data_IF_157687328311
#
_entry.id   IF_157687328311
#
_cell.length_a   1.000
_cell.length_b   1.000
_cell.length_c   1.000
_cell.angle_alpha   90.00
_cell.angle_beta   90.00
_cell.angle_gamma   90.00
#
_symmetry.space_group_name_H-M   'P 1'
#
loop_
_entity.id
_entity.type
_entity.pdbx_description
1 polymer ?
#
# COMPACT_ATOMS: atom_id res chain seq x y z
N UNK A 1 19.82 2.10 -2.53
CA UNK A 1 18.62 1.18 -1.03
C UNK A 1 17.43 0.52 -1.76
N UNK A 2 16.26 -0.34 -0.76
CA UNK A 2 15.18 -0.75 -1.31
C UNK A 2 14.51 -0.67 -0.56
N UNK A 3 12.85 0.02 -0.55
CA UNK A 3 11.92 0.52 0.31
C UNK A 3 10.51 -0.01 -0.23
N UNK A 4 9.87 -0.75 0.93
CA UNK A 4 8.93 -1.41 0.56
C UNK A 4 7.53 0.08 1.31
N UNK A 5 6.97 0.45 0.13
CA UNK A 5 6.00 1.41 0.26
C UNK A 5 4.58 1.25 0.38
N UNK A 6 4.07 0.30 0.83
CA UNK A 6 3.15 -0.14 1.39
C UNK A 6 3.31 -1.60 2.86
N UNK A 7 2.88 -1.20 3.53
CA UNK A 7 2.61 -1.82 4.58
C UNK A 7 2.00 -1.33 5.62
N UNK A 8 0.83 -2.59 5.91
CA UNK A 8 -0.07 -2.50 6.94
C UNK A 8 0.63 -2.97 8.59
N UNK A 9 0.10 -2.09 9.60
CA UNK A 9 0.34 -2.46 10.53
C UNK A 9 -0.53 -3.33 11.47
N UNK A 10 -1.15 -3.48 13.01
CA UNK A 10 -2.25 -3.81 13.45
C UNK A 10 -2.90 -2.77 13.55
N UNK A 11 -2.71 -1.43 13.94
CA UNK A 11 -3.50 -0.19 13.56
C UNK A 11 -4.74 -0.43 12.64
N UNK A 12 -3.99 -0.92 11.39
CA UNK A 12 -5.00 -1.12 10.24
C UNK A 12 -6.02 -2.90 10.96
N UNK A 13 -7.27 -2.06 10.10
CA UNK A 13 -8.42 -3.49 10.47
C UNK A 13 -8.45 -4.91 9.83
N UNK A 14 -7.52 -4.60 9.34
CA UNK A 14 -7.05 -6.23 8.47
C UNK A 14 -5.53 -6.60 8.88
N UNK A 15 -4.57 -5.87 9.04
CA UNK A 15 -3.68 -5.80 9.59
C UNK A 15 -3.01 -6.39 11.04
N UNK A 16 -2.22 -7.04 11.27
CA UNK A 16 -1.62 -7.50 12.27
C UNK A 16 -0.15 -7.29 12.93
N UNK A 17 0.61 -6.86 12.09
CA UNK A 17 2.03 -6.46 12.65
C UNK A 17 2.58 -5.55 13.52
N UNK A 18 2.93 -5.48 14.45
CA UNK A 18 3.49 -3.78 15.20
C UNK A 18 5.01 -3.86 14.20
N UNK A 19 5.70 -2.27 15.27
CA UNK A 19 7.04 -1.91 14.02
C UNK A 19 8.21 -2.87 14.27
N UNK A 20 8.04 -3.84 15.21
CA UNK A 20 9.07 -4.95 15.63
C UNK A 20 9.24 -5.94 14.81
N UNK A 21 7.99 -6.54 14.41
CA UNK A 21 7.36 -8.04 13.29
C UNK A 21 7.79 -6.84 12.23
N UNK A 22 7.77 -5.89 11.87
CA UNK A 22 7.73 -5.26 10.34
C UNK A 22 9.16 -4.98 10.20
N UNK A 23 9.97 -4.55 10.82
CA UNK A 23 11.36 -4.33 10.91
C UNK A 23 12.27 -6.04 10.96
N UNK A 24 11.74 -6.66 11.52
CA UNK A 24 12.22 -7.82 11.66
C UNK A 24 12.17 -8.39 10.14
N UNK A 25 11.11 -8.80 9.70
CA UNK A 25 10.92 -8.94 7.91
C UNK A 25 11.25 -8.36 7.07
N UNK A 26 11.28 -6.87 7.06
CA UNK A 26 11.75 -6.15 5.88
C UNK A 26 13.30 -6.61 6.04
N UNK A 27 14.26 -6.93 7.14
CA UNK A 27 15.53 -7.52 7.53
C UNK A 27 15.88 -8.38 6.51
N UNK A 28 15.46 -9.12 6.90
CA UNK A 28 15.19 -11.10 6.13
C UNK A 28 15.59 -10.81 4.67
N UNK A 29 14.81 -9.55 4.33
CA UNK A 29 14.57 -8.89 2.51
C UNK A 29 15.85 -7.88 1.95
N UNK A 30 15.96 -7.73 3.28
CA UNK A 30 17.11 -6.54 2.79
C UNK A 30 16.54 -4.91 2.38
N UNK A 31 15.32 -4.57 3.03
CA UNK A 31 14.54 -3.69 2.55
C UNK A 31 14.83 -3.03 3.98
N UNK A 32 15.51 -1.63 3.67
CA UNK A 32 16.10 -0.60 4.41
C UNK A 32 14.72 0.50 4.98
N UNK A 33 13.71 0.53 4.02
CA UNK A 33 13.00 1.23 4.62
C UNK A 33 11.25 1.34 4.60
N UNK A 34 10.75 1.03 5.18
CA UNK A 34 9.05 1.01 4.87
C UNK A 34 8.41 2.21 5.23
N UNK A 35 7.04 2.43 4.51
CA UNK A 35 5.94 3.37 4.23
C UNK A 35 4.92 2.54 4.73
N UNK A 36 4.17 2.97 6.56
CA UNK A 36 3.77 1.78 7.05
C UNK A 36 2.13 3.19 6.62
N UNK A 37 0.75 2.17 6.11
CA UNK A 37 0.17 3.20 5.27
C UNK A 37 -1.03 2.21 6.18
N UNK A 38 -1.15 2.56 7.16
CA UNK A 38 -2.52 1.96 7.96
C UNK A 38 -3.95 2.58 6.96
N UNK A 39 -4.58 1.84 7.16
CA UNK A 39 -6.21 2.00 6.52
C UNK A 39 -7.03 3.24 6.83
N UNK A 40 -7.33 4.23 6.81
CA UNK A 40 -7.84 5.45 7.52
C UNK A 40 -7.17 6.22 8.97
N UNK A 41 -5.88 5.74 9.08
CA UNK A 41 -5.58 6.04 10.51
C UNK A 41 -4.08 6.59 10.24
N UNK A 42 -4.07 7.95 11.00
CA UNK A 42 -3.26 9.03 10.82
C UNK A 42 -1.97 8.50 11.58
N UNK A 43 -0.62 8.29 10.92
CA UNK A 43 0.42 8.32 12.07
C UNK A 43 0.52 8.90 13.37
N UNK A 44 0.49 8.84 14.53
CA UNK A 44 0.71 9.74 15.96
C UNK A 44 1.94 10.26 15.92
N UNK A 45 1.82 10.78 16.76
CA UNK A 45 3.25 12.02 17.51
C UNK A 45 4.70 11.46 17.45
N UNK A 46 4.21 10.16 17.76
CA UNK A 46 5.42 9.10 17.70
C UNK A 46 6.42 8.86 17.06
N UNK A 47 5.52 8.51 15.83
CA UNK A 47 5.36 8.27 14.48
C UNK A 47 6.51 9.30 13.67
N UNK A 48 6.64 10.67 13.99
CA UNK A 48 7.29 11.93 13.13
C UNK A 48 8.11 12.04 14.06
N UNK A 49 9.39 12.81 14.00
CA UNK A 49 9.68 12.66 12.44
C UNK A 49 10.22 11.41 11.97
N UNK A 50 10.39 10.66 9.90
CA UNK A 50 10.67 9.38 10.25
C UNK A 50 12.13 9.18 10.76
N UNK A 51 12.20 8.08 11.40
CA UNK A 51 12.65 7.18 11.69
C UNK A 51 13.62 6.25 12.02
N UNK A 52 14.63 5.49 12.33
CA UNK A 52 14.86 4.12 11.98
C UNK A 52 14.81 3.31 13.53
N UNK A 53 14.01 2.41 13.49
CA UNK A 53 13.76 1.42 14.32
C UNK A 53 13.94 0.10 13.62
N UNK A 54 14.50 -1.32 14.85
CA UNK A 54 15.13 -2.00 14.69
C UNK A 54 16.02 -2.15 13.05
N UNK A 55 16.63 -0.86 12.79
CA UNK A 55 17.76 -0.93 11.93
C UNK A 55 16.67 -0.88 10.60
N UNK A 56 15.89 -0.71 10.40
CA UNK A 56 14.89 -0.17 8.94
C UNK A 56 14.02 1.12 9.56
N UNK A 57 14.59 1.86 8.27
CA UNK A 57 13.90 3.11 8.25
C UNK A 57 12.24 3.28 7.61
N UNK A 58 11.46 3.84 8.73
CA UNK A 58 10.10 3.94 8.99
C UNK A 58 9.67 5.53 8.52
N UNK A 59 8.93 5.55 7.46
CA UNK A 59 8.23 6.33 7.17
C UNK A 59 7.33 7.04 7.26
N UNK A 60 6.47 8.03 7.65
CA UNK A 60 4.86 8.10 8.25
C UNK A 60 3.85 8.10 6.89
N UNK A 61 3.19 7.73 7.04
CA UNK A 61 2.23 7.19 6.07
C UNK A 61 0.84 7.01 6.61
N UNK A 62 -0.58 6.87 5.39
CA UNK A 62 -1.49 6.84 5.47
C UNK A 62 -2.07 5.94 4.59
N UNK A 63 -3.01 5.19 4.16
CA UNK A 63 -4.05 4.45 2.75
C UNK A 63 -5.41 5.19 3.55
N UNK A 64 -5.39 6.36 2.83
CA UNK A 64 -7.42 6.50 2.72
C UNK A 64 -8.07 5.66 1.49
N UNK A 65 -8.89 5.27 2.71
CA UNK A 65 -9.95 4.68 1.40
C UNK A 65 -11.04 5.81 0.94
N UNK A 66 -10.83 6.19 -0.21
CA UNK A 66 -12.10 6.83 -1.33
C UNK A 66 -12.64 6.64 -2.16
N UNK A 67 -13.84 7.59 -2.70
CA UNK A 67 -14.63 7.11 -3.30
C UNK A 67 -13.89 6.43 -4.69
N UNK A 68 -13.15 6.73 -5.19
CA UNK A 68 -12.07 6.84 -6.14
C UNK A 68 -11.35 5.47 -6.34
N UNK A 69 -11.05 5.37 -5.26
CA UNK A 69 -9.97 3.94 -4.72
C UNK A 69 -8.98 4.30 -3.55
N UNK A 70 -8.51 3.40 -3.63
CA UNK A 70 -7.05 4.34 -2.56
C UNK A 70 -6.16 4.62 -2.67
N UNK A 71 -5.72 5.69 -1.70
CA UNK A 71 -4.91 7.02 -2.26
C UNK A 71 -3.05 6.88 -0.89
N UNK A 72 -2.74 6.60 -1.14
CA UNK A 72 -1.09 6.80 -0.21
C UNK A 72 -1.38 7.82 0.00
N UNK A 73 -0.78 8.41 1.23
CA UNK A 73 0.03 9.65 1.87
C UNK A 73 1.24 9.52 2.25
N UNK A 74 2.40 9.15 1.46
CA UNK A 74 3.87 8.67 1.92
C UNK A 74 4.30 10.44 2.17
N UNK A 75 5.73 9.87 3.09
CA UNK A 75 5.95 10.70 3.79
C UNK A 75 5.44 12.29 4.40
N UNK A 76 4.71 11.73 5.55
CA UNK A 76 3.56 12.75 5.85
C UNK A 76 4.96 13.29 7.20
N UNK A 77 4.57 14.85 7.38
CA UNK A 77 5.66 15.68 8.35
C UNK A 77 4.69 15.77 9.43
N UNK A 78 3.04 15.42 9.50
CA UNK A 78 2.36 16.16 10.74
C UNK A 78 1.33 14.73 10.74
N UNK A 79 0.31 14.58 11.73
CA UNK A 79 -0.70 13.80 11.28
C UNK A 79 -1.77 14.75 10.44
N UNK A 80 -2.30 13.64 10.20
CA UNK A 80 -3.76 14.46 8.81
C UNK A 80 -5.03 13.79 9.39
N UNK A 81 -6.22 14.22 8.99
CA UNK A 81 -7.70 14.14 9.49
C UNK A 81 -7.96 12.67 9.44
N UNK A 82 -8.08 11.92 10.18
CA UNK A 82 -9.09 10.22 10.16
C UNK A 82 -10.47 10.67 9.54
N UNK A 83 -11.06 10.13 8.68
CA UNK A 83 -12.19 10.06 8.03
C UNK A 83 -13.12 9.48 9.45
N UNK A 84 -14.37 9.89 9.28
CA UNK A 84 -15.37 9.24 10.17
C UNK A 84 -15.07 7.98 10.36
N UNK A 85 -15.36 7.05 11.43
CA UNK A 85 -15.87 5.56 11.01
C UNK A 85 -16.55 5.13 9.84
N UNK A 86 -16.74 3.98 8.70
CA UNK A 86 -17.29 3.77 7.90
C UNK A 86 -17.72 4.60 6.98
N UNK A 87 -16.89 5.70 7.12
CA UNK A 87 -17.19 6.46 5.93
C UNK A 87 -15.42 7.29 4.84
N UNK A 88 -16.12 7.18 3.88
CA UNK A 88 -14.72 7.53 2.80
C UNK A 88 -14.38 9.10 2.68
N UNK A 89 -13.27 9.62 2.46
CA UNK A 89 -13.00 10.82 2.29
C UNK A 89 -12.72 11.09 0.62
N UNK A 90 -13.28 12.23 0.52
CA UNK A 90 -13.78 12.63 -0.82
C UNK A 90 -11.86 12.52 -1.55
N UNK A 91 -11.47 12.31 -2.85
CA UNK A 91 -10.28 11.63 -3.23
C UNK A 91 -9.88 13.17 -3.20
N UNK A 92 -10.30 14.38 -3.78
CA UNK A 92 -9.69 15.64 -3.59
C UNK A 92 -9.39 15.94 -2.52
N UNK A 93 -10.00 15.87 -0.85
CA UNK A 93 -10.03 16.50 -0.04
C UNK A 93 -8.76 15.30 0.73
N UNK A 94 -8.96 14.27 0.19
CA UNK A 94 -7.68 13.35 0.39
C UNK A 94 -6.31 13.74 0.04
N UNK A 95 -6.09 13.86 -0.99
CA UNK A 95 -4.99 14.36 -1.78
C UNK A 95 -4.69 15.55 -1.05
N UNK A 96 -5.51 16.89 -0.97
CA UNK A 96 -4.86 18.01 -0.38
C UNK A 96 -5.10 17.85 1.04
N UNK A 97 -5.74 16.98 1.80
CA UNK A 97 -4.56 17.08 3.14
C UNK A 97 -3.77 16.04 3.16
N UNK A 98 -3.22 15.70 2.43
CA UNK A 98 -1.88 14.69 2.38
C UNK A 98 -1.11 15.85 2.25
N UNK A 99 -0.99 16.07 0.63
CA UNK A 99 -0.25 17.90 0.77
C UNK A 99 -0.10 18.76 1.51
N UNK A 100 -1.09 19.24 2.17
CA UNK A 100 -0.67 20.10 3.43
C UNK A 100 0.06 19.49 4.43
N UNK A 101 0.04 18.15 4.26
CA UNK A 101 1.45 17.55 5.50
C UNK A 101 2.55 17.69 5.32
N UNK A 102 2.70 17.85 4.01
CA UNK A 102 4.07 18.01 3.24
C UNK A 102 4.36 16.30 2.68
N UNK A 103 2.98 15.71 2.67
CA UNK A 103 3.21 14.40 1.87
C UNK A 103 3.20 14.31 0.61
N UNK A 104 3.14 12.79 -0.56
CA UNK A 104 3.18 12.78 -1.32
C UNK A 104 1.40 11.80 -1.73
N UNK A 105 0.83 12.19 -2.62
CA UNK A 105 -0.41 11.45 -3.02
C UNK A 105 0.10 10.65 -4.18
N UNK A 106 -0.22 9.45 -3.61
CA UNK A 106 0.01 8.37 -4.80
C UNK A 106 -1.29 7.33 -4.81
N UNK A 107 -1.76 7.50 -6.02
CA UNK A 107 -2.68 6.26 -6.31
C UNK A 107 -2.67 4.94 -6.12
N UNK A 108 -3.08 4.47 -4.75
CA UNK A 108 -2.78 2.54 -4.50
C UNK A 108 -3.10 2.08 -5.58
N UNK A 109 -2.71 0.81 -6.28
CA UNK A 109 -3.30 -0.61 -6.78
C UNK A 109 -4.19 0.18 -7.48
N UNK A 110 -4.00 1.05 -8.96
CA UNK A 110 -5.20 1.80 -9.40
C UNK A 110 -6.21 0.77 -10.42
N UNK A 111 -5.27 -0.39 -10.78
CA UNK A 111 -6.57 -1.33 -11.52
C UNK A 111 -6.59 -2.85 -10.78
N UNK A 112 -5.91 -2.87 -9.55
CA UNK A 112 -6.77 -4.10 -8.59
C UNK A 112 -8.32 -4.62 -8.95
N UNK A 113 -9.26 -3.82 -8.62
CA UNK A 113 -10.35 -4.09 -8.72
C UNK A 113 -11.45 -3.92 -10.23
N UNK A 114 -10.31 -3.50 -11.41
CA UNK A 114 -10.63 -3.26 -12.52
C UNK A 114 -11.06 -4.90 -13.03
N UNK A 115 -12.57 -4.60 -13.40
CA UNK A 115 -12.89 -5.98 -15.04
C UNK A 115 -12.82 -5.37 -15.94
N UNK A 116 -12.83 -3.92 -16.28
CA UNK A 116 -12.10 -3.30 -17.64
C UNK A 116 -10.84 -2.69 -17.32
N UNK A 117 -9.80 -2.72 -17.62
CA UNK A 117 -8.70 -1.56 -17.87
C UNK A 117 -8.49 -0.54 -18.42
N UNK A 118 -9.85 -0.35 -19.78
CA UNK A 118 -9.25 0.56 -20.16
C UNK A 118 -10.55 1.37 -19.85
N UNK A 119 -11.92 0.99 -19.28
CA UNK A 119 -12.92 1.84 -18.76
C UNK A 119 -11.58 2.56 -17.76
N UNK A 120 -11.54 1.59 -16.63
CA UNK A 120 -10.65 2.15 -15.32
C UNK A 120 -9.72 3.17 -15.62
N UNK A 121 -8.86 3.14 -16.67
CA UNK A 121 -8.23 4.10 -17.30
C UNK A 121 -8.28 5.55 -17.16
N UNK A 122 -9.74 5.44 -17.85
CA UNK A 122 -10.23 7.05 -18.43
C UNK A 122 -11.34 7.21 -16.72
N UNK A 123 -11.99 6.39 -15.84
CA UNK A 123 -12.04 7.02 -14.63
C UNK A 123 -10.71 7.41 -13.85
N UNK A 124 -9.68 7.39 -14.21
CA UNK A 124 -8.22 7.94 -13.35
C UNK A 124 -7.96 8.81 -13.87
N UNK A 125 -7.99 9.22 -15.46
CA UNK A 125 -7.55 10.83 -15.76
C UNK A 125 -7.86 11.42 -15.33
N UNK A 126 -9.39 11.72 -14.72
CA UNK A 126 -9.72 13.52 -14.05
C UNK A 126 -9.00 13.57 -13.26
N UNK A 127 -7.97 12.51 -12.17
CA UNK A 127 -7.89 12.51 -11.09
C UNK A 127 -6.06 13.18 -11.22
N UNK A 128 -5.68 13.25 -12.20
CA UNK A 128 -4.20 12.51 -12.35
C UNK A 128 -3.63 14.45 -12.14
N UNK A 129 -4.71 15.50 -11.85
CA UNK A 129 -4.40 17.02 -10.82
C UNK A 129 -3.99 16.45 -9.53
N UNK A 130 -4.81 15.75 -8.97
CA UNK A 130 -4.63 15.59 -7.87
C UNK A 130 -3.64 14.41 -7.06
N UNK A 131 -2.32 13.74 -8.22
CA UNK A 131 -1.84 12.80 -7.65
C UNK A 131 -0.48 13.79 -7.85
N UNK A 132 0.47 13.01 -7.12
CA UNK A 132 2.21 13.06 -7.41
C UNK A 132 2.78 11.83 -7.80
N UNK A 133 1.90 10.79 -7.42
CA UNK A 133 2.81 9.69 -8.28
C UNK A 133 1.67 8.47 -8.27
N UNK A 134 1.91 7.13 -8.86
CA UNK A 134 1.23 6.26 -9.21
C UNK A 134 1.73 4.54 -8.84
N UNK A 135 0.82 3.72 -7.79
CA UNK A 135 1.62 2.76 -7.07
C UNK A 135 1.58 1.81 -8.65
N UNK A 136 2.86 1.75 -9.09
CA UNK A 136 2.56 0.75 -10.86
C UNK A 136 2.92 -0.68 -10.62
N UNK A 137 3.19 -1.76 -9.07
CA UNK A 137 3.58 -2.57 -8.93
C UNK A 137 3.11 -3.18 -7.38
N UNK A 138 2.30 -3.79 -6.81
CA UNK A 138 1.27 -4.17 -5.77
C UNK A 138 1.49 -5.80 -5.61
N UNK A 139 2.31 -6.17 -4.62
CA UNK A 139 2.01 -7.50 -4.49
C UNK A 139 0.88 -8.59 -4.81
N UNK A 140 -0.15 -7.81 -4.28
CA UNK A 140 -1.58 -8.08 -4.20
C UNK A 140 -2.22 -7.86 -5.19
N UNK A 141 -2.02 -6.42 -5.99
CA UNK A 141 -3.19 -6.41 -7.41
C UNK A 141 -3.46 -7.19 -8.40
N UNK A 142 -2.78 -8.03 -8.23
CA UNK A 142 -3.19 -9.03 -9.30
C UNK A 142 -3.89 -10.67 -9.04
N UNK A 143 -4.38 -10.33 -8.02
CA UNK A 143 -5.15 -11.33 -7.14
C UNK A 143 -6.56 -11.71 -8.08
N UNK A 144 -6.91 -10.71 -8.78
CA UNK A 144 -8.52 -11.32 -9.01
C UNK A 144 -8.23 -11.68 -10.64
N UNK A 145 -7.70 -10.34 -11.64
CA UNK A 145 -8.00 -10.74 -12.75
C UNK A 145 -6.30 -11.09 -13.39
N UNK A 146 -5.25 -10.69 -13.04
CA UNK A 146 -3.86 -10.15 -12.96
C UNK A 146 -4.07 -9.54 -14.27
N UNK A 147 -2.82 -8.86 -14.64
CA UNK A 147 -2.55 -7.83 -15.31
C UNK A 147 -2.75 -6.44 -14.70
N UNK A 148 -3.20 -6.40 -13.49
CA UNK A 148 -3.53 -5.15 -13.06
C UNK A 148 -2.28 -4.46 -12.79
N UNK A 149 -1.21 -4.43 -12.43
CA UNK A 149 0.04 -3.95 -12.23
C UNK A 149 1.05 -3.62 -13.72
N UNK A 150 0.29 -4.59 -14.52
CA UNK A 150 1.13 -4.08 -15.98
C UNK A 150 0.35 -3.14 -16.39
N UNK A 151 -1.02 -2.99 -16.51
CA UNK A 151 -2.05 -1.68 -16.34
C UNK A 151 -1.76 -0.15 -15.70
N UNK A 152 -1.17 -0.81 -13.94
CA UNK A 152 -0.52 0.46 -14.01
C UNK A 152 1.21 0.96 -14.75
N UNK A 153 1.65 -0.03 -14.92
CA UNK A 153 2.31 0.29 -15.30
C UNK A 153 2.31 1.50 -17.09
N UNK A 154 1.95 0.39 -17.64
CA UNK A 154 1.13 1.25 -19.00
C UNK A 154 1.00 2.50 -18.95
N UNK A 155 -0.33 2.68 -18.21
CA UNK A 155 -0.97 3.79 -17.72
C UNK A 155 -0.03 4.61 -17.24
N UNK A 156 1.10 4.90 -16.32
CA UNK A 156 1.92 5.91 -15.69
C UNK A 156 3.11 6.02 -16.76
N UNK A 157 3.26 4.95 -17.51
CA UNK A 157 3.74 5.60 -18.97
C UNK A 157 3.38 6.56 -19.57
N UNK A 158 2.25 5.96 -19.84
CA UNK A 158 1.53 6.62 -21.33
C UNK A 158 1.04 8.05 -20.88
N UNK A 159 1.29 8.66 -19.87
CA UNK A 159 0.45 9.98 -19.19
C UNK A 159 2.27 10.58 -19.23
N UNK A 160 3.21 9.85 -18.94
CA UNK A 160 4.21 10.55 -18.46
C UNK A 160 4.74 10.60 -16.72
N UNK A 161 4.15 9.76 -15.89
CA UNK A 161 3.97 9.93 -14.38
C UNK A 161 5.36 9.47 -14.24
N UNK A 162 6.69 10.07 -14.13
CA UNK A 162 7.56 9.59 -13.07
C UNK A 162 7.63 9.13 -12.01
N UNK A 163 6.95 9.65 -10.73
CA UNK A 163 6.85 8.98 -9.23
C UNK A 163 5.99 8.13 -9.62
N UNK A 164 6.69 7.36 -9.53
CA UNK A 164 6.19 5.32 -9.62
C UNK A 164 6.54 4.92 -8.37
N UNK A 165 5.86 4.43 -7.54
CA UNK A 165 5.76 3.40 -6.54
C UNK A 165 5.76 1.91 -6.78
N UNK A 166 6.17 1.06 -5.71
CA UNK A 166 5.99 -0.12 -5.58
C UNK A 166 5.73 -0.64 -3.76
N UNK A 167 4.72 -1.57 -3.39
CA UNK A 167 4.45 -1.65 -2.13
C UNK A 167 3.92 -3.25 -2.52
N UNK A 168 4.23 -3.94 -0.64
CA UNK A 168 4.21 -5.34 -0.85
C UNK A 168 2.18 -5.78 -0.68
N UNK A 169 1.87 -4.21 0.04
CA UNK A 169 0.31 -4.42 1.04
C UNK A 169 0.46 -5.40 1.71
N UNK A 170 1.40 -5.35 2.43
CA UNK A 170 1.70 -6.54 3.56
C UNK A 170 0.95 -6.41 5.32
N UNK A 171 -0.24 -6.78 5.23
CA UNK A 171 -0.80 -7.47 6.30
C UNK A 171 0.02 -8.37 7.35
N UNK A 172 0.98 -9.00 6.87
CA UNK A 172 1.66 -10.12 7.51
C UNK A 172 3.32 -10.08 6.94
N UNK A 173 3.79 -10.85 8.17
CA UNK A 173 5.66 -10.98 7.92
C UNK A 173 5.96 -11.03 6.51
N UNK A 174 5.10 -12.56 6.03
CA UNK A 174 5.87 -13.30 5.15
C UNK A 174 5.62 -12.03 3.94
N UNK A 175 5.12 -10.95 3.87
CA UNK A 175 4.31 -10.43 2.53
C UNK A 175 5.46 -9.23 2.51
N UNK A 176 5.66 -8.57 4.09
CA UNK A 176 6.72 -7.45 4.02
C UNK A 176 7.94 -7.58 2.90
N UNK A 177 7.80 -6.67 2.32
CA UNK A 177 9.27 -6.76 0.91
C UNK A 177 8.92 -7.37 -0.14
N UNK A 178 7.88 -7.83 -0.29
CA UNK A 178 7.33 -8.72 -1.48
C UNK A 178 7.60 -7.52 -3.24
N UNK A 179 7.24 -6.41 -2.83
CA UNK A 179 7.46 -5.33 -3.74
C UNK A 179 8.24 -4.72 -2.69
N UNK A 180 8.82 -3.46 -3.51
CA UNK A 180 9.14 -2.35 -3.09
C UNK A 180 10.06 -1.33 -4.14
N UNK A 181 10.58 -0.30 -3.94
CA UNK A 181 11.21 0.56 -5.32
C UNK A 181 12.70 0.63 -4.49
N UNK A 182 13.84 -0.13 -5.76
CA UNK A 182 15.02 0.47 -5.90
C UNK A 182 15.98 1.65 -6.20
N UNK A 183 16.01 2.44 -4.93
CA UNK A 183 16.41 4.02 -5.51
C UNK A 183 18.23 3.80 -5.48
N UNK A 184 18.88 4.61 -5.46
CA UNK A 184 20.40 4.74 -5.54
C UNK A 184 20.35 5.77 -5.06
N UNK A 185 20.48 5.81 -3.19
CA UNK A 185 20.45 7.41 -2.24
C UNK A 185 20.66 6.71 -1.36
N UNK A 186 20.31 7.51 -0.38
CA UNK A 186 20.82 7.54 1.12
C UNK A 186 19.65 6.86 1.99
N UNK A 187 19.85 6.36 2.81
CA UNK A 187 18.77 5.72 3.67
C UNK A 187 18.36 6.89 4.48
N UNK A 188 17.85 8.14 3.75
CA UNK A 188 16.89 9.41 4.48
C UNK A 188 15.61 9.29 3.89
N UNK A 189 14.70 9.56 4.80
CA UNK A 189 13.39 10.36 4.21
C UNK A 189 13.33 11.14 2.85
N UNK A 190 14.45 12.02 3.21
CA UNK A 190 14.38 13.19 2.18
C UNK A 190 15.16 13.00 1.05
N UNK A 191 16.13 12.03 1.06
CA UNK A 191 16.76 10.80 -0.20
C UNK A 191 16.05 10.20 -1.07
N UNK A 192 15.35 9.25 -0.31
CA UNK A 192 14.16 8.09 -0.89
C UNK A 192 13.45 9.06 -1.75
N UNK A 193 12.34 10.14 -1.13
CA UNK A 193 11.92 10.82 -1.46
C UNK A 193 11.88 11.61 -2.86
N UNK A 194 13.71 12.18 -2.91
CA UNK A 194 14.03 13.25 -4.15
C UNK A 194 14.00 11.96 -5.07
N UNK A 195 14.55 10.73 -4.47
CA UNK A 195 14.76 9.61 -5.75
C UNK A 195 13.42 9.02 -6.13
N UNK A 196 12.47 8.75 -5.58
CA UNK A 196 11.03 8.84 -6.19
C UNK A 196 10.41 9.50 -7.39
N UNK A 197 10.18 10.97 -6.57
CA UNK A 197 10.06 12.09 -7.88
C UNK A 197 10.89 11.84 -9.23
N UNK A 198 12.37 11.50 -8.94
CA UNK A 198 13.27 11.22 -10.11
C UNK A 198 13.33 10.24 -10.53
N UNK A 199 12.11 9.23 -10.48
CA UNK A 199 11.85 7.79 -10.96
C UNK A 199 12.95 6.82 -10.33
N UNK A 200 12.35 5.92 -9.50
CA UNK A 200 12.96 4.78 -8.61
C UNK A 200 12.21 4.04 -9.75
N UNK A 201 13.10 2.94 -9.62
CA UNK A 201 13.20 1.36 -10.36
C UNK A 201 11.91 0.47 -9.32
N UNK A 202 10.45 0.43 -9.98
CA UNK A 202 9.55 -0.78 -9.26
C UNK A 202 10.16 -1.91 -9.15
N UNK A 203 10.39 -3.13 -8.21
CA UNK A 203 10.43 -4.28 -8.17
C UNK A 203 9.46 -4.87 -7.13
N UNK A 204 9.41 -6.43 -7.59
CA UNK A 204 8.30 -6.86 -7.02
C UNK A 204 7.95 -8.86 -7.69
N UNK A 205 7.39 -8.78 -6.54
CA UNK A 205 6.55 -10.82 -6.80
C UNK A 205 5.26 -10.46 -5.88
N UNK A 206 4.21 -11.30 -6.61
CA UNK A 206 2.81 -11.93 -6.03
C UNK A 206 2.98 -12.23 -5.15
N UNK A 207 2.65 -11.99 -3.81
CA UNK A 207 1.81 -12.25 -2.57
C UNK A 207 1.12 -13.55 -2.93
N UNK A 208 1.48 -14.66 -1.87
CA UNK A 208 0.56 -15.94 -2.22
C UNK A 208 -1.11 -15.58 -1.63
N UNK A 209 -2.12 -15.97 -2.54
CA UNK A 209 -3.46 -15.56 -2.54
C UNK A 209 -4.11 -15.38 -1.43
N UNK A 210 -3.68 -16.91 0.25
CA UNK A 210 -4.20 -16.94 1.22
C UNK A 210 -3.51 -15.69 1.77
N UNK A 211 -3.36 -14.76 1.53
CA UNK A 211 -2.63 -13.98 2.21
C UNK A 211 -3.98 -13.11 2.34
N UNK A 212 -4.46 -12.88 1.16
CA UNK A 212 -5.63 -11.85 1.32
C UNK A 212 -6.60 -12.40 2.15
N UNK A 213 -6.85 -13.81 1.48
CA UNK A 213 -8.63 -14.05 2.74
C UNK A 213 -7.72 -14.41 4.33
N UNK A 214 -6.56 -14.38 4.49
CA UNK A 214 -5.90 -14.10 6.08
C UNK A 214 -6.02 -12.21 6.61
N UNK A 215 -6.42 -11.81 5.79
CA UNK A 215 -6.34 -10.05 6.23
C UNK A 215 -8.23 -10.17 6.22
N UNK A 216 -8.70 -10.70 4.97
CA UNK A 216 -10.42 -11.00 5.12
C UNK A 216 -10.94 -11.64 6.48
N UNK A 217 -9.87 -12.73 6.94
CA UNK A 217 -10.47 -13.40 8.49
C UNK A 217 -10.13 -12.11 9.20
N UNK A 218 -8.83 -11.79 9.53
CA UNK A 218 -9.02 -10.43 10.82
C UNK A 218 -9.41 -9.50 10.41
N UNK A 219 -10.42 -9.29 9.66
CA UNK A 219 -10.81 -8.09 9.59
C UNK A 219 -12.45 -8.12 9.95
N UNK A 220 -12.69 -9.37 9.07
CA UNK A 220 -14.19 -9.93 10.12
C UNK A 220 -14.11 -10.00 11.13
N UNK A 221 -13.17 -10.53 12.21
CA UNK A 221 -12.62 -10.80 13.57
C UNK A 221 -13.02 -9.42 14.36
N UNK A 222 -12.00 -8.24 13.55
CA UNK A 222 -11.90 -7.06 14.16
C UNK A 222 -12.66 -6.23 14.15
N UNK A 223 -13.81 -6.20 12.89
CA UNK A 223 -14.52 -5.32 12.85
C UNK A 223 -16.35 -5.96 13.34
N UNK A 224 -16.04 -7.68 13.87
CA UNK A 224 -17.31 -8.21 14.44
C UNK A 224 -18.48 -7.96 13.24
N UNK A 225 -17.50 -8.79 12.91
CA UNK A 225 -18.74 -8.86 11.13
C UNK A 225 -19.80 -9.84 11.56
N UNK A 226 -19.95 -10.78 12.22
CA UNK A 226 -20.22 -12.00 12.58
C UNK A 226 -19.99 -13.34 11.88
N UNK A 227 -21.00 -14.20 12.10
CA UNK A 227 -20.51 -15.43 11.92
C UNK A 227 -20.35 -15.62 10.72
N UNK A 228 -21.15 -15.32 10.08
CA UNK A 228 -21.19 -15.73 8.60
C UNK A 228 -20.50 -15.42 7.87
N UNK A 229 -19.70 -14.06 7.82
CA UNK A 229 -18.96 -13.24 7.26
C UNK A 229 -17.06 -13.78 7.68
N UNK A 230 -17.18 -14.42 8.94
CA UNK A 230 -16.26 -14.96 9.46
C UNK A 230 -15.91 -16.22 9.03
N UNK A 231 -17.12 -17.29 8.37
CA UNK A 231 -17.37 -18.57 7.87
C UNK A 231 -17.07 -18.28 6.07
N UNK A 232 -17.73 -17.57 5.78
CA UNK A 232 -16.81 -17.38 4.43
C UNK A 232 -15.47 -16.44 4.22
N UNK A 233 -14.83 -16.63 4.91
CA UNK A 233 -13.77 -15.67 4.98
C UNK A 233 -12.65 -16.95 5.56
N UNK A 234 -13.29 -17.53 6.33
CA UNK A 234 -12.50 -18.95 6.25
C UNK A 234 -12.43 -20.21 5.03
N UNK A 235 -13.47 -20.19 4.62
CA UNK A 235 -13.99 -21.18 3.11
C UNK A 235 -12.96 -20.45 2.02
N UNK A 236 -12.80 -19.06 1.76
CA UNK A 236 -11.98 -18.71 1.15
C UNK A 236 -10.54 -19.16 1.40
N UNK A 237 -10.02 -18.53 3.03
CA UNK A 237 -8.67 -19.32 2.98
C UNK A 237 -8.20 -20.54 2.55
N UNK A 238 -9.07 -21.70 3.03
CA UNK A 238 -8.65 -23.27 2.56
C UNK A 238 -9.12 -22.95 1.02
N UNK A 239 -10.07 -22.62 0.77
CA UNK A 239 -9.62 -22.82 -1.36
C UNK A 239 -8.73 -21.97 -1.63
N UNK A 240 -7.92 -20.59 -1.11
CA UNK A 240 -7.10 -19.81 -1.89
C UNK A 240 -5.72 -20.89 -1.44
N UNK A 241 -5.60 -21.60 -0.04
CA UNK A 241 -4.33 -21.87 0.40
C UNK A 241 -3.91 -23.46 -0.64
N UNK A 242 -5.49 -23.91 -1.01
CA UNK A 242 -5.31 -25.04 -2.10
C UNK A 242 -4.83 -24.98 -3.38
N UNK A 243 -5.70 -23.79 -4.15
CA UNK A 243 -4.61 -22.69 -4.91
C UNK A 243 -3.07 -22.53 -4.92
N UNK A 244 -2.43 -22.18 -4.13
CA UNK A 244 -1.40 -21.44 -4.22
C UNK A 244 0.03 -22.75 -4.14
N UNK A 245 -0.67 -23.93 -3.96
CA UNK A 245 -0.22 -25.40 -3.85
C UNK A 245 0.14 -25.78 -5.08
N UNK A 246 -1.29 -25.36 -5.92
CA UNK A 246 -1.37 -26.03 -7.38
C UNK A 246 -0.79 -25.27 -8.47
N UNK A 247 -0.67 -23.74 -7.72
CA UNK A 247 -0.06 -22.58 -8.82
C UNK A 247 1.48 -22.71 -8.72
N UNK A 248 2.74 -23.59 -8.19
CA UNK A 248 3.57 -23.52 -8.03
C UNK A 248 4.47 -23.69 -9.62
#
# INVERSE_FOLDING_TARGET
MRADLHVHSARSHDGVLDHAAIAAAAKTKGIAAVAVCDHDKSPQGGDFPAKVEGGVLFIPAIEYSTERGHLLGLFLTRPVAEPPTGKRMAFADAAAEIRAAGGLAVLAHPFEQADDFAARAREIEPLLPHLDGIEVFNSRADYKHGGANAAAAQFAAAHGITCVTAGSDAHRSGEVGNAFVEADCLCTSGALRAALTAGAKPVGVRSPRRYIALSQLTKAKKQKLGARRTLKSAALLCYLTIKDIFQK
#
